data_IF_193068424280
#
_entry.id   IF_193068424280
#
_cell.length_a   1.000
_cell.length_b   1.000
_cell.length_c   1.000
_cell.angle_alpha   90.00
_cell.angle_beta   90.00
_cell.angle_gamma   90.00
#
_symmetry.space_group_name_H-M   'P 1'
#
loop_
_entity.id
_entity.type
_entity.pdbx_description
1 polymer ?
#
# COMPACT_ATOMS: atom_id res chain seq x y z
N UNK A 1 -10.97 0.24 18.55
CA UNK A 1 -10.86 1.72 18.27
C UNK A 1 -9.17 2.37 19.02
N UNK A 2 -9.07 3.52 18.98
CA UNK A 2 -8.14 3.89 19.41
C UNK A 2 -8.17 5.24 19.52
N UNK A 3 -7.20 6.26 20.75
CA UNK A 3 -7.51 7.25 20.47
C UNK A 3 -7.05 8.34 19.42
N UNK A 4 -6.21 7.72 18.56
CA UNK A 4 -5.69 8.27 17.02
C UNK A 4 -5.24 7.15 16.04
N UNK A 5 -4.72 7.70 14.97
CA UNK A 5 -4.10 6.23 13.52
C UNK A 5 -3.75 5.90 14.18
N UNK A 6 -2.34 5.86 15.53
CA UNK A 6 -1.58 4.97 15.59
C UNK A 6 -2.38 4.23 16.71
N UNK A 7 -2.87 4.14 17.67
CA UNK A 7 -3.14 3.39 18.28
C UNK A 7 -4.58 2.90 18.11
N UNK A 8 -5.29 3.33 16.94
CA UNK A 8 -5.92 2.68 15.87
C UNK A 8 -5.32 1.12 15.28
N UNK A 9 -4.19 1.53 14.48
CA UNK A 9 -3.32 0.46 14.17
C UNK A 9 -2.95 -0.23 15.02
N UNK A 10 -2.84 -0.21 16.06
CA UNK A 10 -2.20 -1.12 17.23
C UNK A 10 -3.53 -1.86 17.59
N UNK A 11 -4.46 -1.81 17.81
CA UNK A 11 -5.75 -1.95 18.51
C UNK A 11 -6.02 -2.93 17.43
N UNK A 12 -6.26 -2.76 16.21
CA UNK A 12 -6.50 -3.45 14.82
C UNK A 12 -5.16 -5.06 14.78
N UNK A 13 -3.86 -4.45 15.25
CA UNK A 13 -2.87 -5.30 14.98
C UNK A 13 -3.67 -6.84 16.32
N UNK A 14 -3.54 -5.72 17.48
CA UNK A 14 -3.92 -6.87 18.70
C UNK A 14 -5.44 -8.05 18.38
N UNK A 15 -6.27 -7.01 18.00
CA UNK A 15 -8.05 -8.04 17.44
C UNK A 15 -7.44 -9.13 16.28
N UNK A 16 -6.52 -8.87 15.32
CA UNK A 16 -6.70 -9.76 13.99
C UNK A 16 -5.43 -10.90 14.09
N UNK A 17 -4.28 -10.44 14.74
CA UNK A 17 -2.94 -10.80 14.80
C UNK A 17 -2.56 -11.50 16.01
N UNK A 18 -2.66 -12.85 16.48
CA UNK A 18 -1.90 -13.19 18.03
C UNK A 18 -0.24 -12.76 17.91
N UNK A 19 0.53 -13.46 16.64
CA UNK A 19 1.70 -13.15 16.31
C UNK A 19 1.89 -13.06 14.99
N UNK A 20 2.87 -12.30 14.19
CA UNK A 20 3.36 -12.00 13.03
C UNK A 20 4.87 -11.89 12.87
N UNK A 21 4.67 -12.86 11.82
CA UNK A 21 6.96 -12.89 12.40
C UNK A 21 7.15 -11.71 11.06
N UNK A 22 6.78 -11.11 10.52
CA UNK A 22 7.03 -9.71 9.30
C UNK A 22 5.86 -8.49 10.08
N UNK A 23 6.26 -7.28 10.05
CA UNK A 23 5.09 -6.29 10.57
C UNK A 23 5.15 -5.14 9.36
N UNK A 24 4.33 -4.54 9.08
CA UNK A 24 4.70 -3.99 7.85
C UNK A 24 4.91 -1.87 8.73
N UNK A 25 5.59 -1.35 8.39
CA UNK A 25 5.50 -0.16 8.98
C UNK A 25 5.25 0.95 8.26
N UNK A 26 4.08 1.83 8.23
CA UNK A 26 3.85 3.45 7.16
C UNK A 26 3.79 4.89 7.89
N UNK A 27 4.39 5.61 7.56
CA UNK A 27 3.87 6.99 7.71
C UNK A 27 2.84 7.30 7.80
N UNK A 28 1.82 7.96 8.53
CA UNK A 28 0.23 7.97 8.29
C UNK A 28 0.03 9.50 8.25
N UNK A 29 1.45 10.29 7.94
CA UNK A 29 1.07 11.72 7.60
C UNK A 29 1.50 11.82 5.80
N UNK A 30 2.14 10.40 5.15
CA UNK A 30 2.26 10.24 3.62
C UNK A 30 1.65 9.14 3.83
N UNK A 31 0.38 9.24 3.39
CA UNK A 31 -0.84 8.31 3.06
C UNK A 31 -1.08 7.72 1.88
N UNK A 32 -0.46 8.55 0.90
CA UNK A 32 -0.11 8.05 -0.27
C UNK A 32 0.54 6.48 -1.18
N UNK A 33 1.31 6.79 0.18
CA UNK A 33 2.67 5.43 -0.02
C UNK A 33 2.22 4.30 0.83
N UNK A 34 1.16 4.67 1.79
CA UNK A 34 0.51 3.64 2.68
C UNK A 34 -0.88 2.53 1.91
N UNK A 35 -1.26 3.31 0.81
CA UNK A 35 -2.51 2.74 0.44
C UNK A 35 -2.11 1.33 -0.59
N UNK A 36 -1.31 1.16 -0.85
CA UNK A 36 -0.38 0.04 -1.66
C UNK A 36 -0.02 -0.93 -0.85
N UNK A 37 0.37 -0.10 0.62
CA UNK A 37 0.49 -1.43 1.56
C UNK A 37 0.05 -2.47 2.81
N UNK A 38 -1.72 -1.80 1.84
CA UNK A 38 -2.46 -2.69 2.30
C UNK A 38 -2.63 -4.52 2.12
N UNK A 39 -2.34 -4.26 0.24
CA UNK A 39 -2.22 -5.36 -0.52
C UNK A 39 -1.33 -6.07 0.00
N UNK A 40 0.11 -5.37 0.00
CA UNK A 40 1.35 -6.60 0.87
C UNK A 40 1.01 -6.82 2.23
N UNK A 41 0.16 -5.98 3.15
CA UNK A 41 -0.14 -6.53 4.38
C UNK A 41 -0.67 -7.67 4.80
N UNK A 42 -1.86 -8.21 3.40
CA UNK A 42 -2.27 -9.24 3.54
C UNK A 42 -1.86 -10.69 2.61
N UNK A 43 -0.88 -10.21 1.53
CA UNK A 43 0.15 -11.13 1.18
C UNK A 43 0.90 -11.47 1.94
N UNK A 44 2.11 -10.82 2.30
CA UNK A 44 2.59 -11.58 4.11
C UNK A 44 1.95 -11.65 5.11
N UNK A 45 0.66 -11.70 5.15
CA UNK A 45 -0.13 -11.82 6.40
C UNK A 45 0.06 -11.11 7.75
N UNK A 46 0.39 -9.81 7.37
CA UNK A 46 1.61 -9.02 8.35
C UNK A 46 0.31 -8.05 8.59
N UNK A 47 0.54 -7.50 10.07
CA UNK A 47 -0.35 -6.65 10.12
C UNK A 47 0.49 -5.09 9.81
N UNK A 48 -0.32 -4.14 9.46
CA UNK A 48 0.55 -2.73 9.30
C UNK A 48 0.25 -2.11 10.94
N UNK A 49 1.47 -1.29 10.98
CA UNK A 49 1.33 0.11 11.79
C UNK A 49 1.61 0.78 11.81
N UNK A 50 0.94 1.86 12.03
CA UNK A 50 1.46 3.40 11.77
C UNK A 50 2.23 4.54 12.50
N UNK A 51 3.29 4.91 11.97
CA UNK A 51 4.37 5.92 13.10
C UNK A 51 4.42 7.14 12.34
N UNK A 52 5.09 8.10 13.88
CA UNK A 52 5.16 9.61 12.93
C UNK A 52 6.17 9.40 12.47
N UNK A 53 6.75 10.25 11.55
CA UNK A 53 8.02 10.48 10.23
C UNK A 53 9.66 10.17 11.60
N UNK A 54 9.06 10.81 12.66
CA UNK A 54 10.62 11.41 13.66
C UNK A 54 10.73 10.55 14.99
N UNK A 55 9.78 9.82 14.94
CA UNK A 55 9.73 8.67 16.40
C UNK A 55 8.48 7.83 16.02
N UNK A 56 9.65 6.44 16.95
CA UNK A 56 8.43 5.19 16.64
C UNK A 56 7.82 5.02 17.95
N UNK A 57 6.67 5.77 18.36
CA UNK A 57 5.82 4.99 19.51
C UNK A 57 6.33 4.03 20.23
N UNK A 58 6.10 4.48 21.32
CA UNK A 58 6.75 3.35 22.68
C UNK A 58 5.21 2.37 22.29
N UNK A 59 4.04 2.54 22.26
CA UNK A 59 2.86 1.74 21.82
C UNK A 59 3.30 0.89 20.67
N UNK A 60 3.80 1.32 19.50
CA UNK A 60 4.14 0.64 18.39
C UNK A 60 5.46 -0.14 18.81
N UNK A 61 6.42 0.12 19.19
CA UNK A 61 7.73 -0.62 19.99
C UNK A 61 7.07 -2.13 20.86
N UNK A 62 6.17 -1.60 21.69
CA UNK A 62 5.63 -2.83 22.13
C UNK A 62 4.67 -3.52 21.37
N UNK A 63 3.66 -3.38 20.25
CA UNK A 63 3.45 -3.89 19.69
C UNK A 63 4.29 -5.04 18.92
N UNK A 64 5.04 -4.63 18.26
CA UNK A 64 6.24 -5.21 17.27
C UNK A 64 6.67 -6.01 18.44
N UNK A 65 7.34 -5.94 19.91
CA UNK A 65 7.41 -7.13 20.66
C UNK A 65 6.67 -8.35 20.87
N UNK A 66 5.13 -7.78 21.11
CA UNK A 66 4.13 -8.21 21.48
C UNK A 66 3.70 -9.80 20.41
N UNK A 67 4.19 -9.40 18.94
CA UNK A 67 3.27 -9.59 17.73
C UNK A 67 4.83 -11.07 17.87
N UNK A 68 6.16 -10.78 18.44
CA UNK A 68 7.16 -11.81 17.99
C UNK A 68 8.05 -11.42 16.64
N UNK A 69 7.66 -10.13 16.23
CA UNK A 69 8.03 -9.95 14.88
C UNK A 69 9.83 -10.26 14.74
N UNK A 70 9.89 -10.40 13.76
CA UNK A 70 11.90 -10.66 13.00
C UNK A 70 12.24 -10.00 12.09
N UNK A 71 11.10 -9.49 11.42
CA UNK A 71 11.00 -8.80 9.73
C UNK A 71 10.39 -7.35 10.01
N UNK A 72 10.97 -6.74 9.99
CA UNK A 72 9.72 -5.21 9.54
C UNK A 72 10.28 -4.42 8.32
N UNK A 73 8.97 -4.18 7.49
CA UNK A 73 9.11 -3.73 6.26
C UNK A 73 8.86 -2.41 6.19
N UNK A 74 9.12 -1.44 6.06
CA UNK A 74 9.06 0.23 6.30
C UNK A 74 8.60 0.25 4.74
N UNK A 75 7.42 1.40 5.06
CA UNK A 75 6.88 1.93 3.42
C UNK A 75 7.34 3.52 3.38
N UNK A 76 7.90 3.65 2.28
CA UNK A 76 7.66 5.51 2.14
C UNK A 76 9.48 5.61 2.56
N UNK A 77 10.04 6.74 2.02
CA UNK A 77 10.96 7.32 1.56
C UNK A 77 11.78 7.98 3.18
N UNK A 78 13.47 7.71 2.78
CA UNK A 78 14.25 7.75 4.14
C UNK A 78 13.77 9.32 4.57
N UNK A 79 13.09 10.06 3.94
CA UNK A 79 12.58 11.34 4.94
C UNK A 79 11.38 11.38 5.81
N UNK A 80 10.87 9.61 5.16
CA UNK A 80 9.95 9.53 6.03
C UNK A 80 9.67 8.77 7.03
N UNK A 81 10.97 8.33 7.85
CA UNK A 81 11.14 7.29 9.07
C UNK A 81 12.10 6.92 9.74
N UNK A 82 13.12 7.85 9.34
CA UNK A 82 15.09 7.68 9.56
C UNK A 82 15.26 7.56 11.35
N UNK A 83 14.43 8.35 11.88
CA UNK A 83 14.85 8.36 13.24
C UNK A 83 14.13 6.95 13.94
N UNK A 84 12.63 6.32 13.77
CA UNK A 84 12.32 4.99 14.02
C UNK A 84 12.91 4.02 13.10
N UNK A 85 13.87 4.12 12.29
CA UNK A 85 14.80 3.00 11.99
C UNK A 85 15.70 2.84 12.89
N UNK A 86 15.73 3.58 13.23
CA UNK A 86 17.06 3.05 14.26
C UNK A 86 17.05 2.25 15.93
N UNK A 87 15.65 3.04 16.09
CA UNK A 87 14.82 1.87 16.92
C UNK A 87 14.67 0.52 16.69
N UNK A 88 14.24 0.44 15.39
CA UNK A 88 13.95 -0.93 14.16
C UNK A 88 15.30 -1.68 14.11
N UNK A 89 16.24 -1.49 13.86
CA UNK A 89 17.86 -1.78 14.09
C UNK A 89 18.06 -3.36 14.13
N UNK A 90 17.45 -3.57 15.26
CA UNK A 90 17.72 -5.05 16.03
C UNK A 90 16.75 -5.55 15.38
N UNK A 91 15.81 -5.83 14.21
CA UNK A 91 15.06 -6.58 13.46
C UNK A 91 15.96 -6.86 11.78
N UNK A 92 15.51 -7.58 11.09
CA UNK A 92 15.18 -7.84 9.79
C UNK A 92 15.07 -6.39 9.19
N UNK A 93 15.17 -5.35 8.54
CA UNK A 93 14.72 -4.31 8.37
C UNK A 93 14.92 -4.09 6.43
N UNK A 94 13.97 -4.06 5.87
CA UNK A 94 14.06 -3.78 4.59
C UNK A 94 12.99 -2.65 4.41
N UNK A 95 13.39 -1.46 3.90
CA UNK A 95 12.51 -0.52 3.08
C UNK A 95 12.53 -0.74 1.72
N UNK A 96 11.07 -0.02 1.45
CA UNK A 96 10.03 -0.70 -0.34
C UNK A 96 9.93 1.18 -0.24
N UNK A 97 10.93 2.29 -0.95
CA UNK A 97 10.19 3.04 -1.57
C UNK A 97 10.56 3.44 -2.30
N UNK A 98 10.30 4.59 -3.36
CA UNK A 98 10.45 5.02 -4.22
C UNK A 98 10.70 6.32 -4.27
N UNK A 99 11.25 6.98 -5.55
CA UNK A 99 11.52 8.59 -5.68
C UNK A 99 9.89 9.22 -5.59
N UNK A 100 8.94 8.67 -6.07
CA UNK A 100 7.43 8.97 -5.90
C UNK A 100 6.68 8.12 -5.68
N UNK A 101 5.98 8.48 -5.21
CA UNK A 101 4.23 7.75 -4.95
C UNK A 101 4.11 6.78 -6.01
N UNK A 102 4.32 6.96 -7.25
CA UNK A 102 3.88 6.03 -8.27
C UNK A 102 5.50 4.74 -8.71
N UNK A 103 6.79 4.78 -8.52
CA UNK A 103 7.87 4.37 -8.02
C UNK A 103 7.45 3.52 -6.92
N UNK A 104 7.57 4.09 -5.27
CA UNK A 104 6.77 3.42 -4.42
C UNK A 104 5.57 2.26 -4.71
N UNK A 105 4.51 2.67 -5.67
CA UNK A 105 3.41 2.02 -5.51
C UNK A 105 3.74 0.28 -6.50
N UNK A 106 4.74 0.67 -7.61
CA UNK A 106 5.51 -0.03 -8.64
C UNK A 106 6.38 -1.33 -7.60
N UNK A 107 6.88 -0.80 -6.80
CA UNK A 107 7.86 -1.50 -6.01
C UNK A 107 7.47 -2.74 -5.07
N UNK A 108 6.02 -1.67 -4.58
CA UNK A 108 5.69 -2.76 -3.59
C UNK A 108 4.63 -3.90 -4.50
N UNK A 109 3.91 -3.41 -5.57
CA UNK A 109 3.34 -4.26 -6.93
C UNK A 109 4.45 -5.61 -6.87
N UNK A 110 5.61 -5.42 -7.26
CA UNK A 110 6.68 -5.99 -7.45
C UNK A 110 6.45 -7.41 -6.60
N UNK A 111 6.80 -7.06 -5.33
CA UNK A 111 6.44 -7.77 -4.33
C UNK A 111 5.39 -8.73 -4.03
N UNK A 112 4.54 -8.06 -4.70
CA UNK A 112 3.35 -8.90 -4.47
C UNK A 112 2.86 -9.95 -5.45
N UNK A 113 3.57 -9.62 -6.29
CA UNK A 113 3.86 -10.52 -7.77
C UNK A 113 4.22 -11.35 -7.66
N UNK A 114 5.77 -10.86 -7.00
CA UNK A 114 7.02 -12.24 -6.56
C UNK A 114 6.16 -13.28 -5.53
N UNK A 115 5.58 -13.08 -4.45
CA UNK A 115 4.81 -13.46 -3.38
C UNK A 115 3.75 -14.24 -3.58
N UNK A 116 2.73 -13.73 -4.56
CA UNK A 116 1.28 -14.52 -5.20
C UNK A 116 1.43 -14.84 -6.47
N UNK A 117 2.45 -14.77 -7.77
CA UNK A 117 1.89 -15.24 -8.94
C UNK A 117 0.90 -14.41 -9.73
N UNK A 118 0.20 -13.33 -8.90
CA UNK A 118 -0.80 -12.49 -9.63
C UNK A 118 -0.27 -11.83 -10.99
N UNK A 119 -1.25 -11.98 -11.79
CA UNK A 119 -1.07 -11.36 -12.87
C UNK A 119 -2.62 -10.60 -13.22
N UNK A 120 -3.14 -9.65 -12.08
CA UNK A 120 -4.32 -9.16 -12.27
C UNK A 120 -3.73 -7.99 -11.06
N UNK A 121 -3.83 -6.42 -11.53
CA UNK A 121 -4.16 -5.28 -10.28
C UNK A 121 -5.01 -4.28 -10.52
N UNK A 122 -4.79 -3.50 -9.35
CA UNK A 122 -5.94 -2.34 -9.63
C UNK A 122 -5.19 -0.85 -10.09
N UNK A 123 -5.97 -0.39 -10.62
CA UNK A 123 -5.07 0.75 -11.21
C UNK A 123 -5.73 2.04 -10.65
N UNK A 124 -5.31 3.12 -9.81
CA UNK A 124 -5.77 4.27 -9.03
C UNK A 124 -5.01 5.68 -9.74
N UNK A 125 -5.80 6.54 -9.38
CA UNK A 125 -5.21 7.85 -9.48
C UNK A 125 -3.91 7.63 -8.32
N UNK A 126 -2.70 8.22 -8.61
CA UNK A 126 -2.12 9.18 -7.47
C UNK A 126 -2.32 10.26 -6.99
N UNK A 127 -3.31 11.12 -7.91
CA UNK A 127 -3.66 12.56 -7.30
C UNK A 127 -5.21 12.06 -6.39
N UNK A 128 -6.18 11.74 -7.02
CA UNK A 128 -7.63 11.70 -6.11
C UNK A 128 -7.18 10.14 -5.48
N UNK A 129 -7.13 10.01 -4.47
CA UNK A 129 -6.88 8.90 -3.10
C UNK A 129 -8.21 8.57 -2.78
N UNK A 130 -9.66 9.31 -2.94
CA UNK A 130 -10.62 9.03 -2.32
C UNK A 130 -11.49 7.38 -3.06
N UNK A 131 -11.14 7.37 -4.76
CA UNK A 131 -11.73 5.88 -5.48
C UNK A 131 -10.96 5.24 -4.77
N UNK A 132 -9.27 5.14 -4.86
CA UNK A 132 -8.35 4.12 -4.51
C UNK A 132 -8.88 3.20 -2.97
N UNK A 133 -9.32 3.98 -2.12
CA UNK A 133 -9.35 3.55 -0.59
C UNK A 133 -10.85 2.65 -1.02
N UNK A 134 -11.96 2.15 -1.88
CA UNK A 134 -13.09 1.65 -1.58
C UNK A 134 -12.47 0.23 -2.18
N UNK A 135 -11.59 0.19 -3.23
CA UNK A 135 -11.07 -1.31 -3.88
C UNK A 135 -10.22 -1.66 -2.84
N UNK A 136 -9.56 -1.17 -1.77
CA UNK A 136 -8.96 -1.92 -1.23
C UNK A 136 -9.00 -2.75 -0.85
N UNK A 137 -10.07 -3.41 0.12
CA UNK A 137 -10.57 -4.95 0.29
C UNK A 137 -10.87 -5.78 -1.36
N UNK A 138 -11.22 -5.47 -1.98
CA UNK A 138 -11.02 -6.17 -3.69
C UNK A 138 -9.92 -6.69 -3.70
N UNK A 139 -8.98 -5.24 -3.64
CA UNK A 139 -7.51 -5.81 -3.92
C UNK A 139 -6.85 -6.28 -2.73
N UNK A 140 -7.25 -6.94 -1.73
CA UNK A 140 -6.55 -7.61 -0.75
C UNK A 140 -7.35 -8.73 -1.08
N UNK A 141 -8.80 -9.27 -0.97
CA UNK A 141 -9.02 -10.58 -1.60
C UNK A 141 -8.52 -11.20 -2.21
N UNK A 142 -8.42 -10.46 -3.99
CA UNK A 142 -7.89 -11.21 -5.18
C UNK A 142 -6.20 -11.00 -4.88
N UNK A 143 -5.51 -10.46 -3.75
CA UNK A 143 -3.74 -9.94 -4.11
C UNK A 143 -3.45 -8.97 -5.30
N UNK A 144 -4.39 -8.63 -5.67
CA UNK A 144 -4.09 -7.76 -6.71
C UNK A 144 -2.95 -6.26 -6.23
N UNK A 145 -2.14 -6.30 -6.49
CA UNK A 145 -1.67 -4.86 -6.11
C UNK A 145 -2.21 -3.54 -6.85
N UNK A 146 -2.12 -2.46 -5.92
CA UNK A 146 -2.31 -0.98 -6.57
C UNK A 146 -1.60 -0.36 -6.77
N UNK A 147 -1.32 0.05 -8.07
CA UNK A 147 -0.59 0.48 -9.29
C UNK A 147 -1.25 1.92 -9.07
N UNK A 148 -0.20 3.04 -9.42
CA UNK A 148 -0.84 4.55 -9.09
C UNK A 148 -0.52 4.77 -10.71
N UNK A 149 -1.48 5.81 -10.95
CA UNK A 149 -1.46 6.12 -12.42
C UNK A 149 -1.61 7.95 -12.65
N UNK A 150 -0.50 8.65 -13.57
CA UNK A 150 -1.18 10.06 -13.52
C UNK A 150 -2.50 10.29 -14.60
N UNK A 151 -3.70 11.39 -14.07
CA UNK A 151 -4.71 11.92 -15.16
C UNK A 151 -4.59 11.03 -16.62
N UNK A 152 -3.42 11.61 -17.14
CA UNK A 152 -2.89 11.49 -18.46
C UNK A 152 -2.08 10.83 -19.02
N UNK A 153 -1.39 10.10 -17.92
CA UNK A 153 -0.10 9.50 -18.03
C UNK A 153 0.17 8.06 -17.40
N UNK A 154 0.78 7.10 -17.70
CA UNK A 154 1.31 6.54 -17.11
C UNK A 154 2.95 5.91 -16.74
N UNK A 155 2.95 6.51 -15.78
CA UNK A 155 4.67 6.32 -15.59
C UNK A 155 5.50 5.08 -15.54
N UNK A 156 6.21 5.42 -16.20
CA UNK A 156 7.54 4.65 -16.68
C UNK A 156 7.68 3.00 -15.42
N UNK A 157 7.75 3.86 -14.06
CA UNK A 157 8.02 2.76 -13.16
C UNK A 157 6.44 1.83 -13.04
N UNK A 158 5.23 2.78 -13.23
CA UNK A 158 3.74 1.33 -13.50
C UNK A 158 4.31 0.46 -14.43
N UNK A 159 4.43 1.09 -15.87
CA UNK A 159 4.52 0.57 -17.14
C UNK A 159 5.18 -0.43 -16.93
N UNK A 160 6.48 -0.87 -16.37
CA UNK A 160 7.68 -2.01 -16.15
C UNK A 160 6.83 -3.00 -15.28
N UNK A 161 5.60 -2.85 -14.53
CA UNK A 161 5.21 -3.63 -13.49
C UNK A 161 4.24 -3.93 -14.48
N UNK A 162 3.76 -3.16 -15.51
CA UNK A 162 2.46 -3.69 -15.72
C UNK A 162 2.82 -5.08 -17.47
N UNK A 163 4.12 -4.74 -17.86
CA UNK A 163 4.34 -5.82 -18.76
C UNK A 163 4.28 -7.33 -18.04
N UNK A 164 4.00 -7.44 -16.58
CA UNK A 164 3.56 -8.79 -16.05
C UNK A 164 2.16 -8.90 -15.44
N UNK A 165 1.59 -7.91 -15.63
CA UNK A 165 -0.05 -8.22 -15.62
C UNK A 165 -0.88 -8.34 -16.78
N UNK A 166 -2.01 -9.38 -16.89
CA UNK A 166 -2.82 -9.69 -17.97
C UNK A 166 -3.98 -8.89 -18.09
N UNK A 167 -4.60 -8.31 -16.75
CA UNK A 167 -6.02 -7.70 -16.28
C UNK A 167 -5.86 -6.49 -15.21
N UNK A 168 -6.69 -6.09 -15.98
CA UNK A 168 -6.84 -4.73 -14.76
C UNK A 168 -7.86 -3.87 -14.39
N UNK A 169 -8.23 -3.86 -13.15
CA UNK A 169 -9.36 -2.91 -12.40
C UNK A 169 -9.25 -1.46 -12.36
N UNK A 170 -9.41 -0.96 -13.41
CA UNK A 170 -9.81 0.76 -13.08
C UNK A 170 -10.12 1.28 -11.77
N UNK A 171 -9.80 2.00 -11.32
CA UNK A 171 -10.77 2.75 -10.15
C UNK A 171 -10.72 4.00 -9.92
N UNK A 172 -11.84 4.70 -10.30
CA UNK A 172 -12.00 5.94 -10.90
C UNK A 172 -12.57 6.62 -11.51
N UNK A 173 -12.89 7.73 -11.85
CA UNK A 173 -13.99 7.89 -13.26
C UNK A 173 -12.59 8.50 -14.06
N UNK A 174 -13.39 9.18 -15.78
CA UNK A 174 -11.99 9.67 -16.61
C UNK A 174 -11.41 10.75 -15.75
N UNK A 175 -12.13 11.61 -15.49
CA UNK A 175 -11.65 13.12 -14.93
C UNK A 175 -10.17 12.92 -14.35
N UNK A 176 -10.15 11.47 -13.51
CA UNK A 176 -8.82 11.60 -12.49
C UNK A 176 -8.24 10.10 -13.38
N UNK A 177 -8.56 9.43 -14.13
CA UNK A 177 -8.11 8.41 -14.89
C UNK A 177 -8.38 8.80 -16.48
N UNK A 178 -7.87 9.10 -18.10
CA UNK A 178 -8.38 9.52 -18.77
C UNK A 178 -8.16 7.94 -19.71
N UNK A 179 -9.21 7.98 -20.80
CA UNK A 179 -9.41 7.34 -21.63
C UNK A 179 -8.40 6.35 -22.42
N UNK A 180 -7.57 7.71 -22.61
CA UNK A 180 -5.70 7.54 -23.24
C UNK A 180 -5.20 6.46 -22.01
N UNK A 181 -4.94 6.54 -20.96
CA UNK A 181 -4.59 5.65 -19.99
C UNK A 181 -5.21 4.68 -19.91
N UNK A 182 -6.67 4.67 -19.92
CA UNK A 182 -7.13 3.09 -19.97
C UNK A 182 -7.05 2.72 -21.05
N UNK A 183 -7.55 3.09 -22.54
CA UNK A 183 -6.70 2.01 -23.76
C UNK A 183 -5.16 1.75 -23.94
N UNK A 184 -4.74 2.34 -22.81
CA UNK A 184 -3.11 1.83 -22.88
C UNK A 184 -2.61 0.10 -21.69
N UNK A 185 -3.78 -0.01 -20.97
CA UNK A 185 -4.10 -1.00 -20.31
C UNK A 185 -4.48 -2.10 -20.03
N UNK A 186 -3.54 -3.25 -20.38
CA UNK A 186 -4.07 -4.66 -20.60
C UNK A 186 -5.08 -5.43 -19.89
N UNK A 187 -6.14 -5.65 -20.84
CA UNK A 187 -7.76 -5.70 -20.44
C UNK A 187 -8.00 -4.87 -19.35
N UNK A 188 -8.50 -3.86 -19.48
CA UNK A 188 -9.31 -2.95 -18.41
C UNK A 188 -10.49 -3.11 -18.01
N UNK A 189 -10.89 -3.23 -16.73
CA UNK A 189 -12.34 -3.21 -16.42
C UNK A 189 -12.48 -1.73 -15.45
N UNK A 190 -13.05 -0.60 -16.20
CA UNK A 190 -13.12 0.70 -15.37
C UNK A 190 -15.00 0.34 -13.94
N UNK A 191 -14.29 0.62 -12.98
CA UNK A 191 -15.34 0.68 -11.94
C UNK A 191 -15.47 2.32 -11.32
N UNK A 192 -16.32 2.93 -11.68
CA UNK A 192 -16.47 4.10 -11.27
C UNK A 192 -18.09 4.75 -11.38
N UNK A 193 -18.75 5.22 -10.15
CA UNK A 193 -20.02 6.07 -9.04
C UNK A 193 -19.79 7.25 -9.79
N UNK A 194 -20.90 8.11 -10.14
CA UNK A 194 -20.41 9.40 -10.09
C UNK A 194 -19.87 10.50 -8.36
N UNK A 195 -19.78 9.31 -7.47
CA UNK A 195 -19.39 9.93 -6.20
C UNK A 195 -18.45 8.82 -5.73
N UNK A 196 -17.87 8.81 -4.79
CA UNK A 196 -17.60 7.85 -3.76
C UNK A 196 -18.19 7.04 -3.11
N UNK A 197 -19.59 7.04 -3.24
CA UNK A 197 -20.26 6.51 -1.97
C UNK A 197 -20.79 5.37 -3.43
N UNK A 198 -20.70 5.81 -4.64
CA UNK A 198 -21.50 4.95 -5.67
C UNK A 198 -20.09 4.01 -6.24
N UNK A 199 -18.60 4.41 -6.13
CA UNK A 199 -17.41 3.35 -5.95
C UNK A 199 -17.43 2.72 -5.17
N UNK A 200 -18.02 2.34 -4.05
CA UNK A 200 -17.66 1.86 -2.99
C UNK A 200 -18.62 0.36 -3.13
#
# INVERSE_FOLDING_TARGET
AGADRIQTSVEVSKKYYKSAETVIVANYEQFADSLSASALSKALKAPILLVKKDQLDSVVAQEIKRLGAKNVIVIGGEKSVDKAKNSLSKYNLRTIAGSDRYETSAKIAQEIIKLTGTKKAVIASGEVFADALTVAPLANKKNMPILLVQPNNIPKATQEVLKQIEEVIIVGGEKTISKEVENKLPNPTRIAGANRYETA
#
